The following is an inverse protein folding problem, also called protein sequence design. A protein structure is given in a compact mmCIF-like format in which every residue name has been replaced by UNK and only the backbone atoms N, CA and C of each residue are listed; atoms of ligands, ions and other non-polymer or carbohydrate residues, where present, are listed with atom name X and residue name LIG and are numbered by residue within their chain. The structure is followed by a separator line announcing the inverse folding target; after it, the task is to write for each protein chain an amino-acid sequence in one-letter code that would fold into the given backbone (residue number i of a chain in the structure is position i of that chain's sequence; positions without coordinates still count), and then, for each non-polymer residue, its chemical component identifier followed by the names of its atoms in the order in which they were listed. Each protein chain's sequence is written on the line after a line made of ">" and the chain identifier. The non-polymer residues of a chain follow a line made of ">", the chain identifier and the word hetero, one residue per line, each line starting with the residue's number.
data_IF_871205801641
#
_entry.id   IF_871205801641
#
_cell.length_a   1.000
_cell.length_b   1.000
_cell.length_c   1.000
_cell.angle_alpha   90.00
_cell.angle_beta   90.00
_cell.angle_gamma   90.00
#
_symmetry.space_group_name_H-M   'P 1'
#
loop_
_entity.id
_entity.type
_entity.pdbx_description
1 polymer ?
#
# COMPACT_ATOMS: atom_id res chain seq x y z
N UNK A 1 21.38 -0.59 2.52
CA UNK A 1 20.23 -0.48 2.24
C UNK A 1 20.62 -0.61 0.61
N UNK A 2 20.70 0.89 0.26
CA UNK A 2 20.85 0.80 -1.18
C UNK A 2 21.54 -0.17 -2.20
N UNK A 3 22.10 -0.89 -1.37
CA UNK A 3 23.16 -1.72 -2.44
C UNK A 3 22.25 -2.83 -2.32
N UNK A 4 21.78 -3.09 -1.31
CA UNK A 4 20.84 -4.68 -1.20
C UNK A 4 19.76 -4.90 -2.04
N UNK A 5 19.19 -3.54 -2.42
CA UNK A 5 17.86 -3.40 -3.36
C UNK A 5 17.89 -3.55 -4.86
N UNK A 6 19.12 -2.75 -5.04
CA UNK A 6 19.34 -2.93 -6.57
C UNK A 6 18.17 -2.06 -7.50
N UNK A 7 18.04 -2.55 -7.92
CA UNK A 7 16.63 -1.82 -9.39
C UNK A 7 15.16 -2.31 -8.94
N UNK A 8 15.66 -3.52 -7.54
CA UNK A 8 14.24 -3.78 -7.52
C UNK A 8 13.08 -3.03 -6.65
N UNK A 9 13.45 -2.21 -5.88
CA UNK A 9 12.92 -1.24 -5.18
C UNK A 9 13.56 -0.05 -5.62
N UNK A 10 12.56 0.79 -5.09
CA UNK A 10 13.28 2.41 -4.52
C UNK A 10 12.71 2.71 -3.06
N UNK A 11 14.24 3.04 -2.62
CA UNK A 11 14.31 3.34 -1.33
C UNK A 11 13.53 4.40 -0.16
N UNK A 12 12.56 4.98 -0.15
CA UNK A 12 11.74 6.20 0.40
C UNK A 12 12.50 6.37 2.29
N UNK A 13 13.24 7.05 2.62
CA UNK A 13 13.48 7.49 3.79
C UNK A 13 12.43 8.43 4.63
N UNK A 14 12.56 8.17 6.28
CA UNK A 14 11.65 8.59 7.26
C UNK A 14 10.52 9.17 5.97
N UNK A 15 9.52 7.87 5.89
CA UNK A 15 7.94 8.48 4.69
C UNK A 15 7.11 8.49 6.23
N UNK A 16 6.21 9.84 6.22
CA UNK A 16 5.19 9.76 6.89
C UNK A 16 3.61 8.59 6.96
N UNK A 17 3.75 8.31 8.22
CA UNK A 17 2.07 6.78 8.04
C UNK A 17 1.19 7.98 7.47
N UNK A 18 0.74 8.88 7.10
CA UNK A 18 -0.45 9.40 6.59
C UNK A 18 0.04 9.51 5.00
N UNK A 19 1.21 9.26 4.46
CA UNK A 19 1.85 9.59 2.79
C UNK A 19 1.78 7.96 2.66
N UNK A 20 1.01 7.40 3.55
CA UNK A 20 1.27 5.50 2.50
C UNK A 20 -0.40 5.31 3.28
N UNK A 21 -0.86 5.42 4.27
CA UNK A 21 -2.09 5.07 4.50
C UNK A 21 -3.42 5.75 4.43
N UNK A 22 -4.12 5.47 4.02
CA UNK A 22 -5.80 6.61 4.09
C UNK A 22 -6.51 6.04 4.75
N UNK A 23 -7.16 6.99 5.88
CA UNK A 23 -8.64 6.68 6.27
C UNK A 23 -9.83 6.36 5.89
N UNK A 24 -10.52 5.60 6.33
CA UNK A 24 -11.93 5.61 5.88
C UNK A 24 -12.60 6.93 5.99
N UNK A 25 -13.33 7.50 5.07
CA UNK A 25 -14.48 8.53 5.57
C UNK A 25 -15.64 7.91 6.47
N UNK A 26 -16.17 7.07 6.66
CA UNK A 26 -16.83 6.46 7.45
C UNK A 26 -16.64 6.26 8.72
N UNK A 27 -15.23 6.93 9.36
CA UNK A 27 -15.12 6.70 10.91
C UNK A 27 -15.79 7.87 11.17
N UNK A 28 -15.85 8.69 10.34
CA UNK A 28 -17.00 10.16 10.68
C UNK A 28 -16.27 11.08 12.00
N UNK A 29 -16.89 11.37 12.84
CA UNK A 29 -16.05 11.81 14.00
C UNK A 29 -15.09 11.78 14.69
N UNK A 30 -14.55 10.26 14.71
CA UNK A 30 -13.17 10.16 15.13
C UNK A 30 -12.19 10.02 13.95
N UNK A 31 -12.44 10.95 12.24
CA UNK A 31 -11.80 10.83 11.58
C UNK A 31 -10.21 11.25 12.16
N UNK A 32 -10.90 12.66 12.07
CA UNK A 32 -9.28 13.72 12.81
C UNK A 32 -8.13 12.84 14.16
N UNK A 33 -8.96 12.32 15.00
CA UNK A 33 -8.39 11.55 16.00
C UNK A 33 -7.37 10.38 15.38
N UNK A 34 -7.79 9.39 14.72
CA UNK A 34 -7.13 8.39 13.75
C UNK A 34 -6.29 9.04 12.92
N UNK A 35 -6.04 10.54 12.39
CA UNK A 35 -6.07 11.36 11.34
C UNK A 35 -4.38 11.58 12.19
N UNK A 36 -4.85 12.22 13.01
CA UNK A 36 -3.03 12.66 14.00
C UNK A 36 -2.43 11.41 14.76
N UNK A 37 -3.02 10.25 14.93
CA UNK A 37 -2.63 9.29 15.24
C UNK A 37 -1.77 8.52 14.24
N UNK A 38 -1.62 8.95 13.05
CA UNK A 38 -1.31 8.52 11.83
C UNK A 38 0.28 9.45 11.10
N UNK A 39 -0.46 10.91 11.38
CA UNK A 39 0.57 11.94 10.62
C UNK A 39 1.64 12.30 11.87
N UNK A 40 1.16 12.01 13.20
CA UNK A 40 2.46 12.10 14.41
C UNK A 40 3.40 10.80 13.88
N UNK A 41 3.59 10.01 13.08
CA UNK A 41 4.63 9.08 13.06
C UNK A 41 4.73 8.93 11.16
N UNK A 42 6.37 7.83 11.36
CA UNK A 42 6.82 7.58 10.19
C UNK A 42 7.45 6.31 10.23
N UNK A 43 7.49 5.93 9.13
CA UNK A 43 8.53 4.75 9.09
C UNK A 43 9.77 4.92 8.69
N UNK A 44 11.08 4.41 8.91
CA UNK A 44 12.27 4.22 8.84
C UNK A 44 12.43 4.54 7.51
N UNK A 45 12.21 3.38 6.25
CA UNK A 45 11.95 2.94 5.29
C UNK A 45 10.90 3.13 4.60
N UNK A 46 10.19 3.17 3.74
CA UNK A 46 9.25 2.58 2.91
C UNK A 46 9.99 2.34 1.02
N UNK A 47 9.29 0.89 1.17
CA UNK A 47 10.21 0.51 -0.18
C UNK A 47 8.75 0.43 -1.15
N UNK A 48 9.31 0.84 -2.21
CA UNK A 48 8.25 0.88 -3.53
C UNK A 48 8.49 0.30 -4.56
N UNK A 49 7.72 -0.07 -5.26
CA UNK A 49 8.02 -0.83 -6.73
C UNK A 49 8.38 0.33 -7.61
N UNK A 50 10.09 0.53 -8.60
CA UNK A 50 10.55 1.20 -9.17
C UNK A 50 9.39 1.84 -10.22
N UNK A 51 8.62 1.19 -11.04
CA UNK A 51 7.40 1.88 -11.80
C UNK A 51 6.50 2.15 -11.26
N UNK A 52 5.80 1.36 -10.63
CA UNK A 52 4.35 2.05 -10.19
C UNK A 52 4.27 3.13 -8.86
N UNK A 53 5.92 3.23 -8.19
CA UNK A 53 5.40 3.77 -6.86
C UNK A 53 4.77 3.13 -5.68
N UNK A 54 4.07 2.25 -6.07
CA UNK A 54 3.43 1.18 -5.10
C UNK A 54 4.15 0.73 -3.86
N UNK A 55 3.69 1.25 -2.99
CA UNK A 55 4.45 0.43 -1.78
C UNK A 55 4.46 -1.11 -1.62
N UNK A 56 5.83 -1.41 -1.54
CA UNK A 56 5.67 -3.18 -1.35
C UNK A 56 5.69 -3.30 0.62
N UNK A 57 6.71 -2.54 0.98
CA UNK A 57 6.67 -2.68 2.63
C UNK A 57 7.32 -1.81 2.83
N UNK A 58 6.85 -1.85 4.79
CA UNK A 58 7.85 -0.74 5.60
C UNK A 58 8.70 -1.36 6.03
N UNK A 59 10.11 -0.36 6.51
CA UNK A 59 10.90 -1.08 7.77
C UNK A 59 11.42 0.02 8.84
N UNK A 60 11.14 -0.49 9.69
CA UNK A 60 11.41 -0.10 10.76
C UNK A 60 13.03 -0.40 11.38
N UNK A 61 14.22 0.12 11.77
CA UNK A 61 14.97 0.16 12.92
C UNK A 61 14.52 0.24 13.95
N UNK A 62 15.09 -1.11 14.77
CA UNK A 62 14.89 -1.01 15.95
C UNK A 62 16.27 -1.18 16.78
N UNK A 63 16.86 -0.43 17.60
CA UNK A 63 17.86 0.04 18.37
C UNK A 63 17.50 -1.34 19.89
N UNK A 64 18.35 -1.78 20.07
CA UNK A 64 18.37 -3.11 20.89
C UNK A 64 18.06 -1.86 22.61
N UNK A 65 17.82 -0.52 22.43
CA UNK A 65 17.77 0.01 24.06
C UNK A 65 16.47 0.57 24.13
N UNK A 66 15.45 -0.30 24.11
CA UNK A 66 14.11 -0.61 24.01
C UNK A 66 13.60 -1.05 25.81
N UNK A 67 14.30 -0.88 26.35
CA UNK A 67 13.30 -1.40 27.83
C UNK A 67 12.73 0.41 28.35
N UNK A 68 11.47 0.66 27.59
CA UNK A 68 10.29 1.05 28.39
C UNK A 68 9.18 0.86 27.49
N UNK A 69 8.10 0.40 29.03
CA UNK A 69 6.84 0.22 28.53
C UNK A 69 5.78 1.14 27.79
N UNK A 70 6.14 2.19 26.96
CA UNK A 70 5.90 2.97 26.06
C UNK A 70 6.07 2.93 24.66
N UNK A 71 7.36 2.21 24.60
CA UNK A 71 7.32 1.62 23.32
C UNK A 71 6.33 0.73 22.59
N UNK A 72 6.12 -0.19 23.48
CA UNK A 72 5.01 -1.57 23.25
C UNK A 72 3.71 -0.86 22.80
N UNK A 73 3.52 0.14 23.40
CA UNK A 73 1.99 0.44 22.86
C UNK A 73 2.37 1.36 21.35
N UNK A 74 3.14 1.83 21.06
CA UNK A 74 3.44 2.46 19.59
C UNK A 74 3.40 1.16 18.63
N UNK A 75 4.37 0.39 18.95
CA UNK A 75 4.33 -0.82 18.23
C UNK A 75 3.10 -1.79 17.65
N UNK A 76 2.48 -1.81 18.49
CA UNK A 76 1.23 -2.39 18.63
C UNK A 76 0.19 -1.75 17.14
N UNK A 77 0.49 -0.57 17.53
CA UNK A 77 -0.83 0.46 16.91
C UNK A 77 -0.20 0.78 15.24
N UNK A 78 1.32 0.49 15.38
CA UNK A 78 2.16 0.91 13.74
C UNK A 78 1.83 -0.80 12.87
N UNK A 79 2.14 -1.61 13.64
CA UNK A 79 1.70 -2.80 12.96
C UNK A 79 0.12 -2.91 12.54
N UNK A 80 -0.07 -2.84 13.33
CA UNK A 80 -2.11 -3.29 13.01
C UNK A 80 -2.38 -2.26 12.13
N UNK A 81 -2.07 -1.00 11.86
CA UNK A 81 -2.35 0.09 10.60
C UNK A 81 -1.82 -1.11 9.42
N UNK A 82 -0.55 -1.45 9.54
CA UNK A 82 0.06 -2.00 8.39
C UNK A 82 -0.62 -3.46 8.07
N UNK A 83 -0.90 -4.03 9.02
CA UNK A 83 -1.72 -5.18 9.07
C UNK A 83 -3.15 -4.85 8.53
N UNK A 84 -4.27 -3.85 8.76
CA UNK A 84 -5.03 -3.79 8.77
C UNK A 84 -5.38 -3.32 6.90
N UNK A 85 -4.00 -2.33 6.59
CA UNK A 85 -3.68 -2.44 5.39
C UNK A 85 -3.49 -3.32 4.05
N UNK A 86 -2.91 -4.52 4.82
CA UNK A 86 -2.26 -5.41 4.37
C UNK A 86 -1.06 -5.15 3.39
N UNK A 87 -0.45 -4.45 4.20
CA UNK A 87 0.92 -3.88 3.75
C UNK A 87 2.05 -4.57 4.99
N UNK A 88 3.13 -5.18 4.45
CA UNK A 88 4.02 -5.81 4.97
C UNK A 88 4.92 -4.59 5.93
N UNK A 89 5.11 -5.05 6.92
CA UNK A 89 5.80 -4.46 8.17
C UNK A 89 7.31 -4.87 8.61
N UNK A 90 8.45 -5.11 7.97
CA UNK A 90 9.68 -5.63 8.21
C UNK A 90 10.42 -4.95 9.85
N UNK A 91 10.84 -5.47 10.69
CA UNK A 91 11.55 -4.72 11.47
C UNK A 91 12.60 -5.47 11.51
N UNK A 92 14.02 -4.97 11.80
CA UNK A 92 15.58 -4.59 11.51
C UNK A 92 16.31 -4.31 12.93
N UNK A 93 16.29 -5.30 13.99
CA UNK A 93 17.42 -4.97 15.19
C UNK A 93 18.63 -4.66 14.94
N UNK A 94 18.69 -3.16 15.00
CA UNK A 94 20.04 -2.81 14.88
C UNK A 94 21.20 -2.90 15.18
N UNK A 95 21.81 -3.95 15.04
CA UNK A 95 23.11 -4.87 15.73
C UNK A 95 24.15 -3.87 14.77
N UNK A 96 25.44 -4.08 15.63
CA UNK A 96 26.50 -2.90 14.94
C UNK A 96 27.19 -4.04 13.81
N UNK A 97 26.58 -4.93 13.62
CA UNK A 97 27.53 -5.63 12.54
C UNK A 97 26.35 -6.64 11.96
N UNK A 98 25.45 -5.91 11.03
CA UNK A 98 24.37 -6.33 9.48
C UNK A 98 25.25 -6.77 8.71
N UNK A 99 24.98 -8.23 8.68
CA UNK A 99 25.55 -8.53 7.00
C UNK A 99 24.16 -8.38 5.90
N UNK A 100 24.85 -7.47 5.08
CA UNK A 100 24.34 -7.36 3.68
C UNK A 100 22.90 -8.99 3.38
N UNK A 101 23.62 -9.71 3.26
CA UNK A 101 22.99 -11.17 3.24
C UNK A 101 21.55 -11.10 4.58
N UNK A 102 21.19 -11.00 5.61
CA UNK A 102 19.99 -10.97 6.65
C UNK A 102 19.15 -9.81 6.27
N UNK A 103 19.54 -8.85 5.78
CA UNK A 103 18.88 -7.87 5.08
C UNK A 103 18.18 -8.20 3.67
N UNK A 104 18.91 -8.33 2.95
CA UNK A 104 18.71 -9.50 1.50
C UNK A 104 17.56 -10.60 1.51
N UNK A 105 17.46 -11.47 2.69
CA UNK A 105 17.24 -12.18 2.62
C UNK A 105 15.82 -12.22 3.32
N UNK A 106 15.78 -11.05 3.89
CA UNK A 106 14.08 -10.68 4.79
C UNK A 106 13.38 -9.52 3.18
N UNK A 107 14.35 -9.41 2.26
CA UNK A 107 13.56 -8.65 1.31
C UNK A 107 13.31 -8.91 0.14
N UNK A 108 14.04 -10.28 -0.22
CA UNK A 108 13.70 -11.73 -1.02
C UNK A 108 12.32 -11.77 -0.80
N UNK A 109 12.14 -12.64 0.73
CA UNK A 109 10.54 -12.76 0.91
C UNK A 109 9.38 -12.05 0.07
N UNK A 110 9.76 -10.32 0.05
CA UNK A 110 8.40 -9.00 0.14
C UNK A 110 8.65 -9.39 -1.71
N UNK A 111 9.73 -9.23 -2.20
CA UNK A 111 10.20 -8.99 -3.79
C UNK A 111 9.29 -10.79 -4.54
N UNK A 112 9.19 -11.77 -3.91
CA UNK A 112 8.31 -12.89 -4.07
C UNK A 112 7.02 -13.10 -4.24
N UNK A 113 6.76 -12.56 -2.77
CA UNK A 113 5.33 -12.59 -2.99
C UNK A 113 4.50 -11.32 -3.29
N UNK A 114 5.43 -9.91 -3.78
CA UNK A 114 5.11 -9.33 -4.74
C UNK A 114 4.83 -9.53 -6.16
N UNK A 115 5.76 -10.60 -6.81
CA UNK A 115 5.67 -11.26 -7.73
C UNK A 115 4.27 -12.11 -8.10
N UNK A 116 4.44 -12.72 -7.07
CA UNK A 116 2.97 -13.95 -7.10
C UNK A 116 1.70 -13.37 -7.08
N UNK A 117 1.60 -12.20 -5.91
CA UNK A 117 0.14 -11.34 -6.25
C UNK A 117 -0.08 -10.98 -7.35
N UNK A 118 1.09 -10.39 -8.55
CA UNK A 118 1.36 -9.94 -10.23
C UNK A 118 1.10 -11.16 -10.91
N UNK A 119 1.57 -12.51 -10.99
CA UNK A 119 1.57 -13.13 -11.55
C UNK A 119 -0.08 -13.87 -11.52
N UNK A 120 -0.95 -13.95 -10.09
CA UNK A 120 -2.08 -14.49 -9.99
C UNK A 120 -3.09 -12.98 -10.93
N UNK A 121 -2.55 -12.07 -11.03
CA UNK A 121 -3.33 -10.68 -12.04
C UNK A 121 -3.07 -10.96 -13.71
N UNK A 122 -2.26 -12.25 -14.35
CA UNK A 122 -2.45 -12.02 -15.39
C UNK A 122 -2.88 -13.03 -16.40
N UNK A 123 -4.53 -12.57 -16.71
CA UNK A 123 -5.30 -12.82 -17.15
C UNK A 123 -6.92 -12.13 -17.68
N UNK A 124 -6.69 -11.31 -16.78
CA UNK A 124 -8.48 -9.79 -17.29
C UNK A 124 -7.48 -8.66 -17.72
N UNK A 125 -7.98 -8.41 -18.47
CA UNK A 125 -7.31 -7.21 -19.25
C UNK A 125 -8.29 -6.21 -18.75
N UNK A 126 -7.12 -5.28 -17.57
CA UNK A 126 -7.67 -4.03 -17.17
C UNK A 126 -7.36 -2.82 -17.83
N UNK A 127 -8.91 -2.87 -18.25
CA UNK A 127 -9.74 -1.74 -19.19
C UNK A 127 -9.43 -0.62 -18.24
N UNK A 128 -8.41 0.66 -18.40
CA UNK A 128 -8.38 1.96 -18.00
C UNK A 128 -9.10 3.02 -18.43
N UNK A 129 -9.58 4.21 -17.58
CA UNK A 129 -10.04 4.76 -18.00
C UNK A 129 -9.72 5.68 -18.90
N UNK A 130 -10.00 6.13 -20.00
CA UNK A 130 -9.73 7.31 -20.74
C UNK A 130 -9.54 8.80 -20.27
N UNK A 131 -10.05 8.65 -19.47
CA UNK A 131 -9.83 10.63 -19.04
C UNK A 131 -9.04 10.55 -17.68
N UNK A 132 -8.99 9.50 -16.64
CA UNK A 132 -7.77 9.49 -15.26
C UNK A 132 -7.21 8.50 -15.57
N UNK A 133 -6.88 7.74 -16.33
CA UNK A 133 -6.11 6.02 -16.46
C UNK A 133 -6.42 5.16 -15.31
N UNK A 134 -7.06 5.58 -14.64
CA UNK A 134 -7.11 4.01 -13.24
C UNK A 134 -8.04 3.54 -13.59
N UNK A 135 -7.63 2.12 -12.88
CA UNK A 135 -8.89 1.12 -13.57
C UNK A 135 -10.36 1.08 -13.13
N UNK A 136 -10.53 0.40 -14.63
CA UNK A 136 -12.26 0.99 -14.13
C UNK A 136 -13.33 -0.48 -13.73
N UNK A 137 -14.03 -0.38 -13.52
CA UNK A 137 -14.81 -1.19 -12.34
C UNK A 137 -16.11 -1.33 -13.33
N UNK A 138 -16.67 -2.75 -13.41
CA UNK A 138 -17.81 -3.46 -14.18
C UNK A 138 -18.88 -3.04 -13.23
N UNK A 139 -20.06 -2.19 -13.82
CA UNK A 139 -21.53 -1.97 -12.89
C UNK A 139 -22.40 -2.27 -14.22
N UNK A 140 -23.52 -2.21 -13.39
CA UNK A 140 -24.81 -3.09 -13.97
C UNK A 140 -25.65 -1.86 -13.54
N UNK A 141 -26.57 -1.24 -15.07
CA UNK A 141 -27.08 -0.68 -15.31
C UNK A 141 -28.62 -1.53 -14.32
N UNK A 142 -29.37 -0.42 -13.41
CA UNK A 142 -30.19 -0.66 -12.82
C UNK A 142 -31.82 -0.24 -13.22
N UNK A 143 -32.06 0.73 -13.81
CA UNK A 143 -33.80 1.56 -15.00
C UNK A 143 -32.89 1.85 -15.95
N UNK A 144 -33.90 2.08 -17.08
CA UNK A 144 -33.84 2.22 -18.90
C UNK A 144 -33.87 1.21 -19.27
N UNK A 145 -33.24 1.63 -20.82
CA UNK A 145 -33.24 1.00 -22.05
C UNK A 145 -32.11 -0.27 -21.71
N UNK A 146 -30.88 -0.29 -20.98
CA UNK A 146 -30.10 -0.53 -20.93
C UNK A 146 -29.73 -0.94 -19.69
N UNK A 147 -31.27 -1.65 -18.73
CA UNK A 147 -31.29 -2.39 -17.48
C UNK A 147 -30.63 -3.53 -17.72
N UNK A 148 -29.94 -3.74 -16.75
CA UNK A 148 -29.63 -5.61 -16.89
C UNK A 148 -27.70 -5.62 -17.53
N UNK A 149 -27.58 -4.63 -18.43
CA UNK A 149 -26.17 -4.36 -18.69
C UNK A 149 -25.60 -3.99 -17.85
N UNK A 150 -23.97 -4.65 -18.60
CA UNK A 150 -22.73 -3.87 -17.51
C UNK A 150 -22.24 -3.57 -18.48
N UNK A 151 -21.62 -2.40 -17.84
CA UNK A 151 -20.55 -1.04 -18.27
C UNK A 151 -19.54 -1.15 -17.28
N UNK A 152 -18.02 -0.83 -18.10
CA UNK A 152 -16.98 -0.41 -17.20
C UNK A 152 -17.58 1.33 -16.85
N UNK A 153 -17.46 1.82 -15.30
CA UNK A 153 -17.37 2.59 -15.01
C UNK A 153 -16.56 3.37 -14.46
N UNK A 154 -16.02 4.51 -14.26
CA UNK A 154 -14.90 4.96 -13.47
C UNK A 154 -15.29 5.26 -11.93
N UNK A 155 -14.55 4.60 -11.05
CA UNK A 155 -14.69 4.69 -9.98
C UNK A 155 -14.53 5.95 -9.43
N UNK A 156 -13.86 6.53 -9.80
CA UNK A 156 -14.21 8.05 -9.35
C UNK A 156 -15.18 9.09 -9.01
N UNK A 157 -16.41 8.39 -10.09
CA UNK A 157 -18.05 8.58 -10.09
C UNK A 157 -17.95 9.58 -8.82
N UNK A 158 -19.18 10.81 -8.21
CA UNK A 158 -19.35 11.56 -9.58
C UNK A 158 -18.22 12.27 -10.09
N UNK A 159 -16.95 12.59 -9.31
CA UNK A 159 -16.21 13.65 -10.54
C UNK A 159 -15.52 12.75 -11.46
N UNK A 160 -15.47 11.71 -11.91
CA UNK A 160 -14.99 11.21 -13.25
C UNK A 160 -16.62 10.15 -14.00
N UNK A 161 -17.24 10.67 -15.28
CA UNK A 161 -18.33 10.25 -14.85
C UNK A 161 -18.27 9.34 -16.69
N UNK A 162 -16.91 8.77 -16.90
CA UNK A 162 -16.52 8.11 -18.19
C UNK A 162 -16.92 6.50 -17.51
N UNK A 163 -17.40 5.85 -19.28
CA UNK A 163 -18.29 5.06 -19.15
C UNK A 163 -17.19 4.20 -20.43
N UNK A 164 -17.26 3.23 -20.78
CA UNK A 164 -16.92 2.40 -21.53
C UNK A 164 -17.93 0.99 -21.66
N UNK A 165 -18.92 0.69 -22.75
CA UNK A 165 -19.77 -0.22 -23.06
C UNK A 165 -19.06 -1.57 -23.34
N UNK A 166 -19.53 -2.55 -22.59
CA UNK A 166 -18.81 -4.07 -22.66
C UNK A 166 -19.54 -4.23 -23.79
N UNK A 167 -19.32 -4.35 -25.06
CA UNK A 167 -19.36 -4.65 -26.36
C UNK A 167 -19.73 -6.62 -26.27
N UNK A 168 -20.68 -7.08 -26.08
CA UNK A 168 -20.33 -8.77 -26.68
C UNK A 168 -20.63 -9.12 -28.09
#
# INVERSE_FOLDING_TARGET
>A
MRQCVGNKAVICPKVGLKDIFFIDKGVGKDYMKYFGKIAQKHVDFLLCDPDSMEPLCGIELDDISHTNKKAYKRDIFVEKVYNDANLELIRISSKSGYTLSEVETALTGVFDKSKKIFTIQNNTEIVLCPKCSMPMVIRKASKGQNAGKEFYGCPNFPKCKEIINIDC
#
